data_IF_730583681915
#
_entry.id   IF_730583681915
#
_cell.length_a   1.000
_cell.length_b   1.000
_cell.length_c   1.000
_cell.angle_alpha   90.00
_cell.angle_beta   90.00
_cell.angle_gamma   90.00
#
_symmetry.space_group_name_H-M   'P 1'
#
loop_
_entity.id
_entity.type
_entity.pdbx_description
1 polymer ?
#
# COMPACT_ATOMS: atom_id res chain seq x y z
N UNK A 1 18.03 25.06 0.65
CA UNK A 1 17.38 23.66 -0.34
C UNK A 1 15.91 24.51 -0.76
N UNK A 2 15.61 24.27 -2.05
CA UNK A 2 14.26 24.78 -2.72
C UNK A 2 13.02 24.20 -2.25
N UNK A 3 12.15 23.98 -1.68
CA UNK A 3 10.90 23.14 -1.67
C UNK A 3 10.53 22.52 -2.81
N UNK A 4 10.66 23.06 -4.19
CA UNK A 4 10.79 22.47 -5.21
C UNK A 4 11.92 20.95 -5.59
N UNK A 5 13.14 21.48 -5.18
CA UNK A 5 14.02 20.63 -5.41
C UNK A 5 14.41 19.91 -3.96
N UNK A 6 12.91 19.28 -2.71
CA UNK A 6 12.78 18.44 -2.18
C UNK A 6 11.86 17.11 -2.76
N UNK A 7 11.05 18.03 -3.27
CA UNK A 7 9.93 17.42 -3.67
C UNK A 7 10.48 16.75 -4.89
N UNK A 8 11.39 17.28 -6.08
CA UNK A 8 11.91 16.37 -7.32
C UNK A 8 13.14 15.34 -6.62
N UNK A 9 13.36 15.55 -5.82
CA UNK A 9 14.43 14.46 -4.86
C UNK A 9 13.72 13.65 -4.22
N UNK A 10 12.44 13.93 -3.46
CA UNK A 10 11.69 12.66 -3.15
C UNK A 10 10.99 11.97 -4.45
N UNK A 11 10.57 12.64 -5.29
CA UNK A 11 10.10 11.97 -6.41
C UNK A 11 10.64 10.95 -7.23
N UNK A 12 12.39 11.32 -7.39
CA UNK A 12 13.18 10.46 -8.10
C UNK A 12 13.84 9.63 -6.97
N UNK A 13 13.58 9.66 -5.90
CA UNK A 13 13.74 8.37 -4.96
C UNK A 13 12.56 7.15 -4.67
N UNK A 14 11.70 8.25 -4.69
CA UNK A 14 10.27 6.80 -4.70
C UNK A 14 10.66 6.00 -5.81
N UNK A 15 10.56 6.78 -7.22
CA UNK A 15 10.82 6.01 -8.46
C UNK A 15 12.00 5.02 -8.87
N UNK A 16 12.92 5.13 -8.03
CA UNK A 16 14.47 4.55 -7.96
C UNK A 16 14.96 5.05 -9.23
N UNK A 17 15.09 6.26 -9.81
CA UNK A 17 15.66 6.71 -10.46
C UNK A 17 16.94 7.78 -10.56
N UNK A 18 17.82 7.34 -11.01
CA UNK A 18 17.69 6.30 -12.27
C UNK A 18 18.37 4.93 -11.25
N UNK A 19 17.72 4.23 -12.40
CA UNK A 19 17.94 2.72 -11.80
C UNK A 19 19.50 2.08 -11.74
N UNK A 20 19.97 1.50 -10.98
CA UNK A 20 20.92 1.03 -10.46
C UNK A 20 21.31 0.09 -11.19
N UNK A 21 20.11 -1.10 -11.61
CA UNK A 21 20.66 -2.04 -12.04
C UNK A 21 19.09 -2.07 -12.91
N UNK A 22 19.01 -3.49 -14.05
CA UNK A 22 18.34 -3.17 -14.65
C UNK A 22 16.73 -4.10 -13.69
N UNK A 23 15.63 -4.32 -14.16
CA UNK A 23 14.40 -4.96 -13.69
C UNK A 23 14.61 -6.71 -14.34
N UNK A 24 14.18 -7.37 -13.37
CA UNK A 24 13.86 -8.79 -13.61
C UNK A 24 13.01 -9.13 -13.79
N UNK A 25 12.69 -10.37 -14.85
CA UNK A 25 11.22 -10.82 -15.60
C UNK A 25 10.44 -10.69 -14.38
N UNK A 26 10.63 -11.27 -12.85
CA UNK A 26 9.56 -10.35 -11.86
C UNK A 26 9.36 -9.46 -11.93
N UNK A 27 10.03 -8.76 -11.99
CA UNK A 27 10.03 -7.13 -11.60
C UNK A 27 9.02 -6.23 -12.62
N UNK A 28 9.64 -6.52 -13.81
CA UNK A 28 8.75 -6.30 -14.89
C UNK A 28 7.59 -6.97 -14.76
N UNK A 29 7.43 -8.05 -14.82
CA UNK A 29 6.19 -8.83 -15.07
C UNK A 29 4.74 -7.42 -13.81
N UNK A 30 5.23 -7.57 -12.68
CA UNK A 30 4.79 -7.02 -11.34
C UNK A 30 4.36 -5.58 -11.99
N UNK A 31 5.60 -4.93 -12.09
CA UNK A 31 5.10 -3.36 -12.58
C UNK A 31 3.95 -3.46 -13.86
N UNK A 32 4.04 -3.97 -15.04
CA UNK A 32 2.97 -3.79 -15.85
C UNK A 32 2.02 -4.71 -15.44
N UNK A 33 1.79 -5.53 -14.77
CA UNK A 33 0.53 -6.10 -14.59
C UNK A 33 -0.11 -4.73 -13.62
N UNK A 34 0.65 -4.62 -12.60
CA UNK A 34 0.20 -3.41 -11.49
C UNK A 34 -0.47 -2.33 -12.55
N UNK A 35 0.31 -1.48 -13.18
CA UNK A 35 0.06 -0.83 -14.17
C UNK A 35 -1.18 -1.21 -14.57
N UNK A 36 -1.75 -1.85 -15.49
CA UNK A 36 -2.61 -2.05 -16.66
C UNK A 36 -4.19 -2.93 -15.66
N UNK A 37 -3.60 -3.94 -14.75
CA UNK A 37 -4.78 -4.57 -13.98
C UNK A 37 -5.29 -3.52 -12.78
N UNK A 38 -4.30 -3.20 -11.99
CA UNK A 38 -4.78 -2.36 -10.73
C UNK A 38 -4.72 -1.19 -11.25
N UNK A 39 -3.87 0.06 -11.14
CA UNK A 39 -4.12 0.97 -11.68
C UNK A 39 -4.96 1.22 -12.84
N UNK A 40 -4.93 0.63 -13.80
CA UNK A 40 -6.31 0.90 -14.98
C UNK A 40 -7.61 0.89 -14.53
N UNK A 41 -7.36 -0.68 -13.67
CA UNK A 41 -8.95 -1.27 -13.37
C UNK A 41 -9.18 -0.31 -11.82
N UNK A 42 -8.31 -0.11 -11.20
CA UNK A 42 -9.40 1.02 -10.40
C UNK A 42 -9.10 2.22 -10.54
N UNK A 43 -8.59 2.83 -11.37
CA UNK A 43 -8.51 4.35 -11.94
C UNK A 43 -9.68 4.14 -12.94
N UNK A 44 -10.74 3.12 -13.63
CA UNK A 44 -11.39 2.90 -14.69
C UNK A 44 -13.22 2.74 -13.47
N UNK A 45 -12.67 1.56 -12.27
CA UNK A 45 -13.67 1.71 -11.30
C UNK A 45 -14.17 3.13 -10.55
N UNK A 46 -13.08 3.79 -9.99
CA UNK A 46 -13.21 5.14 -9.70
C UNK A 46 -13.46 5.98 -10.47
N UNK A 47 -13.28 6.25 -11.86
CA UNK A 47 -14.01 7.44 -13.06
C UNK A 47 -15.42 6.97 -13.51
N UNK A 48 -15.27 5.57 -14.05
CA UNK A 48 -16.76 5.55 -14.99
C UNK A 48 -17.05 3.94 -14.46
N UNK A 49 -17.55 4.17 -13.18
CA UNK A 49 -18.11 2.76 -12.06
C UNK A 49 -19.13 2.32 -12.74
N UNK A 50 -20.39 3.18 -13.92
CA UNK A 50 -21.62 2.87 -14.50
C UNK A 50 -20.72 1.82 -16.02
N UNK A 51 -19.71 1.91 -16.12
CA UNK A 51 -18.65 0.66 -16.99
C UNK A 51 -18.84 -0.51 -16.78
N UNK A 52 -18.54 0.01 -14.59
CA UNK A 52 -18.73 -1.95 -14.18
C UNK A 52 -19.81 -2.26 -13.62
N UNK A 53 -20.88 -1.43 -13.60
CA UNK A 53 -22.37 -1.56 -13.64
C UNK A 53 -23.07 -2.20 -14.22
N UNK A 54 -22.60 -1.87 -15.74
CA UNK A 54 -23.21 -2.53 -17.34
C UNK A 54 -22.61 -3.93 -17.46
N UNK A 55 -21.16 -4.25 -17.38
CA UNK A 55 -20.66 -5.19 -17.68
C UNK A 55 -20.75 -6.55 -16.40
N UNK A 56 -20.94 -6.13 -15.20
CA UNK A 56 -20.97 -7.12 -13.77
C UNK A 56 -22.72 -7.05 -13.67
N UNK A 57 -23.54 -6.45 -14.11
CA UNK A 57 -24.78 -6.00 -13.30
C UNK A 57 -25.04 -5.99 -12.03
N UNK A 58 -24.61 -4.57 -11.67
CA UNK A 58 -24.36 -4.69 -10.40
C UNK A 58 -25.25 -3.40 -10.32
N UNK A 59 -25.68 -2.76 -8.76
CA UNK A 59 -26.85 -1.91 -8.14
C UNK A 59 -25.87 -0.89 -7.92
N UNK A 60 -25.40 -0.21 -8.50
CA UNK A 60 -24.57 1.20 -8.26
C UNK A 60 -25.32 2.15 -8.23
N UNK A 61 -26.75 2.26 -7.60
CA UNK A 61 -27.27 3.67 -7.25
C UNK A 61 -26.78 4.44 -6.20
N UNK A 62 -26.77 5.88 -6.34
CA UNK A 62 -26.93 6.51 -4.96
C UNK A 62 -25.32 6.15 -4.40
N UNK A 63 -25.60 6.32 -2.87
CA UNK A 63 -24.49 5.97 -1.78
C UNK A 63 -23.79 4.91 -2.55
N UNK A 64 -24.69 3.69 -3.67
CA UNK A 64 -23.56 2.37 -4.12
C UNK A 64 -22.42 2.92 -5.02
N UNK A 65 -22.74 3.84 -5.86
CA UNK A 65 -21.88 3.85 -6.65
C UNK A 65 -20.71 4.67 -6.15
N UNK A 66 -20.72 6.08 -4.90
CA UNK A 66 -19.64 6.47 -4.21
C UNK A 66 -18.67 5.07 -4.06
N UNK A 67 -19.54 4.24 -2.64
CA UNK A 67 -18.77 3.48 -2.34
C UNK A 67 -17.82 2.30 -3.06
N UNK A 68 -18.34 1.94 -4.56
CA UNK A 68 -17.64 1.32 -5.64
C UNK A 68 -16.15 2.15 -6.21
N UNK A 69 -16.48 3.89 -6.09
CA UNK A 69 -15.70 4.92 -6.74
C UNK A 69 -14.20 4.51 -5.22
N UNK A 70 -14.85 4.89 -3.80
CA UNK A 70 -14.08 4.17 -3.11
C UNK A 70 -12.98 3.15 -2.88
N UNK A 71 -13.98 2.09 -3.74
CA UNK A 71 -13.22 0.64 -3.71
C UNK A 71 -12.25 1.18 -4.83
N UNK A 72 -12.38 1.79 -5.82
CA UNK A 72 -11.74 1.59 -7.41
C UNK A 72 -9.91 2.62 -6.99
N UNK A 73 -10.28 3.54 -5.81
CA UNK A 73 -9.59 4.13 -5.11
C UNK A 73 -8.44 3.69 -5.09
N UNK A 74 -8.82 2.60 -3.71
CA UNK A 74 -8.18 1.52 -3.48
C UNK A 74 -7.29 0.79 -3.79
N UNK A 75 -7.99 -0.12 -5.34
CA UNK A 75 -7.20 -0.56 -6.09
C UNK A 75 -6.15 0.08 -7.17
N UNK A 76 -6.59 1.55 -7.22
CA UNK A 76 -5.63 2.35 -7.91
C UNK A 76 -4.04 2.68 -6.35
N UNK A 77 -4.59 2.93 -5.49
CA UNK A 77 -3.35 2.53 -4.79
C UNK A 77 -2.24 1.60 -4.58
N UNK A 78 -2.88 0.18 -4.35
CA UNK A 78 -2.83 -1.37 -4.22
C UNK A 78 -2.07 -1.23 -5.54
N UNK A 79 -2.41 -1.00 -6.85
CA UNK A 79 -1.43 -1.15 -8.02
C UNK A 79 -0.10 0.15 -7.95
N UNK A 80 -0.33 1.18 -7.27
CA UNK A 80 0.83 2.16 -7.45
C UNK A 80 1.42 1.80 -6.55
N UNK A 81 1.40 1.43 -5.00
CA UNK A 81 2.12 0.61 -4.04
C UNK A 81 2.97 -0.53 -4.82
N UNK A 82 2.51 -1.32 -5.82
CA UNK A 82 3.03 -2.52 -6.16
C UNK A 82 4.37 -2.16 -7.59
N UNK A 83 4.03 -0.75 -8.13
CA UNK A 83 4.72 -0.57 -9.26
C UNK A 83 6.32 0.35 -7.90
N UNK A 84 6.06 1.08 -7.02
CA UNK A 84 7.11 1.51 -6.30
C UNK A 84 7.46 0.14 -6.07
N UNK A 85 7.24 -1.16 -5.20
CA UNK A 85 7.92 -1.82 -4.81
C UNK A 85 8.63 -2.77 -5.60
N UNK A 86 8.33 -3.10 -6.90
CA UNK A 86 8.90 -3.65 -8.25
C UNK A 86 9.90 -3.01 -8.54
N UNK A 87 9.66 -1.74 -8.43
CA UNK A 87 11.10 -0.67 -8.73
C UNK A 87 12.01 -0.40 -7.61
N UNK A 88 11.78 -0.65 -6.41
CA UNK A 88 12.41 -0.31 -5.72
C UNK A 88 13.88 -1.32 -5.50
N UNK A 89 14.94 -0.50 -5.45
CA UNK A 89 16.70 -0.87 -5.41
C UNK A 89 17.21 -1.03 -3.93
N UNK A 90 16.52 -0.15 -3.33
CA UNK A 90 16.63 -0.26 -1.58
C UNK A 90 15.78 -0.75 -0.55
N UNK A 91 15.65 -2.01 -0.61
CA UNK A 91 15.49 -2.82 -0.13
C UNK A 91 16.10 -3.80 0.27
N UNK A 92 15.65 -4.50 1.54
CA UNK A 92 16.56 -5.66 1.97
C UNK A 92 16.87 -7.17 1.02
N UNK A 93 16.11 -8.19 1.73
CA UNK A 93 16.26 -9.36 0.26
C UNK A 93 15.21 -9.47 -0.73
N UNK A 94 15.95 -9.46 -1.79
CA UNK A 94 15.12 -9.33 -3.03
C UNK A 94 13.57 -10.06 -3.08
N UNK A 95 12.84 -9.39 -3.26
CA UNK A 95 11.38 -9.56 -3.58
C UNK A 95 10.15 -9.56 -2.14
N UNK A 96 10.86 -9.47 -1.53
CA UNK A 96 9.96 -9.60 0.12
C UNK A 96 8.51 -9.31 -0.17
N UNK A 97 8.50 -8.13 -1.07
CA UNK A 97 6.89 -7.85 -1.45
C UNK A 97 6.16 -7.79 -2.08
N UNK A 98 6.82 -8.87 -3.66
CA UNK A 98 6.39 -9.04 -4.52
C UNK A 98 5.79 -10.64 -4.08
N UNK A 99 6.62 -11.69 -3.05
CA UNK A 99 6.17 -12.45 -2.71
C UNK A 99 4.99 -12.61 -1.44
N UNK A 100 5.84 -11.38 -1.04
CA UNK A 100 4.29 -11.01 0.22
C UNK A 100 2.83 -11.16 -0.24
N UNK A 101 2.48 -10.88 -1.84
CA UNK A 101 1.78 -10.44 -2.32
C UNK A 101 0.68 -11.74 -2.51
N UNK A 102 1.52 -13.20 -2.87
CA UNK A 102 0.91 -14.14 -3.16
C UNK A 102 -0.29 -14.54 -1.98
N UNK A 103 0.61 -15.10 -1.21
CA UNK A 103 -0.56 -15.37 0.43
C UNK A 103 -1.33 -14.40 0.46
N UNK A 104 -1.37 -13.09 0.38
CA UNK A 104 -2.61 -12.32 0.44
C UNK A 104 -3.44 -12.18 -1.02
N UNK A 105 -3.41 -12.68 -2.05
CA UNK A 105 -3.83 -12.35 -2.95
C UNK A 105 -4.65 -14.08 -3.03
N UNK A 106 -3.83 -14.87 -2.59
CA UNK A 106 -3.99 -16.57 -3.06
C UNK A 106 -5.61 -16.90 -1.91
N UNK A 107 -5.20 -16.67 -0.42
CA UNK A 107 -6.01 -16.81 0.64
C UNK A 107 -6.52 -15.44 1.30
N UNK A 108 -6.00 -14.25 1.25
CA UNK A 108 -6.50 -13.32 2.34
C UNK A 108 -7.81 -12.41 0.99
N UNK A 109 -7.57 -12.31 0.36
CA UNK A 109 -8.47 -11.64 -0.85
C UNK A 109 -9.94 -12.68 -1.12
N UNK A 110 -8.92 -14.04 -1.24
CA UNK A 110 -10.21 -14.89 -1.65
C UNK A 110 -11.07 -15.01 -0.36
N UNK A 111 -10.20 -15.23 0.51
CA UNK A 111 -10.91 -15.73 1.66
C UNK A 111 -12.06 -14.39 2.00
N UNK A 112 -11.45 -13.39 2.42
CA UNK A 112 -12.70 -12.78 2.38
C UNK A 112 -13.57 -11.87 1.21
N UNK A 113 -13.52 -11.72 -0.10
CA UNK A 113 -14.45 -11.76 -0.91
C UNK A 113 -15.37 -12.97 -0.97
N UNK A 114 -14.97 -14.19 -0.56
CA UNK A 114 -15.59 -15.56 -0.90
C UNK A 114 -16.40 -15.18 0.64
N UNK A 115 -16.60 -14.57 1.78
CA UNK A 115 -17.09 -14.33 2.60
C UNK A 115 -18.13 -13.49 2.66
N UNK A 116 -17.87 -12.36 1.82
CA UNK A 116 -18.84 -11.29 1.29
C UNK A 116 -19.88 -12.15 0.45
N UNK A 117 -19.10 -12.69 -0.55
CA UNK A 117 -20.03 -13.58 -1.34
C UNK A 117 -21.17 -14.13 -0.38
N UNK A 118 -20.60 -15.33 0.27
CA UNK A 118 -21.60 -15.81 0.56
C UNK A 118 -22.45 -15.28 1.77
N UNK A 119 -22.25 -14.07 2.02
CA UNK A 119 -23.03 -13.44 3.30
C UNK A 119 -23.87 -12.49 2.59
N UNK A 120 -24.39 -12.55 0.66
CA UNK A 120 -24.75 -11.72 0.22
C UNK A 120 -24.30 -10.06 -0.03
N UNK A 121 -23.31 -9.53 0.40
CA UNK A 121 -22.81 -8.67 0.71
C UNK A 121 -22.07 -7.89 -0.85
N UNK A 122 -21.49 -8.54 -1.43
CA UNK A 122 -21.29 -8.19 -3.18
C UNK A 122 -21.70 -9.26 -3.70
N UNK A 123 -22.28 -9.02 -5.41
CA UNK A 123 -22.09 -9.68 -6.54
C UNK A 123 -21.35 -10.65 -6.63
N UNK A 124 -21.81 -12.18 -6.85
CA UNK A 124 -20.82 -13.00 -7.58
C UNK A 124 -19.76 -12.39 -8.36
N UNK A 125 -20.39 -11.74 -9.60
CA UNK A 125 -19.89 -11.65 -10.75
C UNK A 125 -18.67 -10.21 -10.61
N UNK A 126 -18.60 -9.82 -9.40
CA UNK A 126 -18.06 -8.65 -8.74
C UNK A 126 -16.66 -9.33 -8.59
N UNK A 127 -17.12 -10.11 -7.29
CA UNK A 127 -16.07 -11.11 -6.67
C UNK A 127 -15.18 -12.11 -7.43
N UNK A 128 -16.07 -12.94 -8.18
CA UNK A 128 -15.23 -13.53 -9.23
C UNK A 128 -14.02 -12.78 -10.56
N UNK A 129 -14.15 -11.92 -10.44
CA UNK A 129 -13.27 -10.68 -11.37
C UNK A 129 -11.78 -10.57 -10.55
N UNK A 130 -11.94 -10.45 -9.48
CA UNK A 130 -11.39 -9.53 -8.35
C UNK A 130 -10.60 -11.04 -8.14
N UNK A 131 -11.27 -12.17 -7.60
CA UNK A 131 -10.57 -13.58 -7.08
C UNK A 131 -9.70 -14.61 -8.41
N UNK A 132 -10.43 -14.35 -9.69
CA UNK A 132 -9.22 -14.47 -10.84
C UNK A 132 -8.63 -14.01 -11.00
N UNK A 133 -8.53 -12.57 -11.04
CA UNK A 133 -7.10 -11.66 -11.33
C UNK A 133 -6.13 -12.02 -10.53
N UNK A 134 -6.46 -11.90 -9.03
CA UNK A 134 -5.39 -12.21 -8.00
C UNK A 134 -5.42 -13.20 -7.96
N UNK A 135 -5.78 -14.41 -8.05
CA UNK A 135 -5.36 -15.60 -8.37
C UNK A 135 -4.46 -16.18 -9.43
N UNK A 136 -4.70 -15.52 -10.81
CA UNK A 136 -3.65 -15.68 -11.94
C UNK A 136 -2.72 -15.12 -11.56
N UNK A 137 -2.33 -13.73 -11.43
CA UNK A 137 -1.21 -12.63 -11.06
C UNK A 137 -0.04 -13.49 -10.28
N UNK A 138 -1.45 -14.26 -8.75
CA UNK A 138 -0.19 -14.91 -8.04
C UNK A 138 0.45 -15.88 -8.83
N UNK A 139 -0.10 -16.77 -9.52
CA UNK A 139 0.26 -17.95 -9.78
C UNK A 139 1.30 -17.72 -10.94
N UNK A 140 1.28 -16.43 -11.96
CA UNK A 140 2.08 -16.29 -12.60
C UNK A 140 3.43 -15.57 -12.12
N UNK A 141 3.32 -15.12 -10.89
CA UNK A 141 4.49 -14.47 -10.33
C UNK A 141 5.16 -15.66 -9.30
N UNK A 142 4.62 -16.75 -9.35
CA UNK A 142 5.05 -17.81 -8.95
C UNK A 142 5.74 -18.69 -9.44
N UNK A 143 5.20 -19.02 -11.20
CA UNK A 143 5.98 -19.75 -11.77
C UNK A 143 7.04 -18.95 -12.13
N UNK A 144 7.08 -17.25 -13.01
CA UNK A 144 8.42 -16.95 -12.93
C UNK A 144 9.61 -16.95 -11.71
N UNK A 145 9.05 -16.42 -10.91
CA UNK A 145 10.18 -16.45 -9.66
C UNK A 145 10.76 -18.14 -9.53
N UNK A 146 10.10 -19.33 -9.51
CA UNK A 146 10.43 -20.38 -9.53
C UNK A 146 11.57 -20.62 -10.89
N UNK A 147 11.49 -20.17 -11.76
CA UNK A 147 12.11 -20.18 -12.94
C UNK A 147 13.20 -19.08 -12.68
N UNK A 148 13.16 -18.43 -12.13
CA UNK A 148 14.58 -17.27 -12.02
C UNK A 148 15.11 -17.07 -11.18
N UNK A 149 15.13 -17.93 -10.01
CA UNK A 149 15.51 -18.29 -8.15
C UNK A 149 15.90 -19.75 -8.13
N UNK A 150 17.41 -19.77 -8.34
CA UNK A 150 18.09 -20.93 -7.86
C UNK A 150 17.45 -21.80 -6.63
N UNK A 151 17.65 -23.36 -6.23
CA UNK A 151 16.95 -23.83 -5.54
C UNK A 151 15.37 -22.95 -4.94
N UNK A 152 14.93 -22.41 -5.48
CA UNK A 152 13.34 -22.37 -5.13
C UNK A 152 12.42 -23.21 -4.65
N UNK A 153 12.03 -22.73 -3.23
CA UNK A 153 11.05 -24.30 -2.81
C UNK A 153 10.07 -23.64 -2.23
N UNK A 154 8.67 -23.88 -1.55
CA UNK A 154 7.93 -23.52 -0.94
C UNK A 154 7.73 -23.10 0.57
N UNK A 155 9.16 -24.01 1.00
CA UNK A 155 9.72 -23.63 2.02
C UNK A 155 10.77 -22.41 2.30
N UNK A 156 11.04 -22.40 0.59
CA UNK A 156 11.87 -20.88 1.11
C UNK A 156 11.11 -19.51 0.72
N UNK A 157 10.20 -19.72 -0.21
CA UNK A 157 9.11 -18.72 -0.06
C UNK A 157 8.23 -18.66 1.14
N UNK A 158 7.80 -19.11 2.22
CA UNK A 158 7.25 -19.08 3.12
C UNK A 158 8.33 -18.38 4.29
N UNK A 159 9.78 -19.08 4.12
CA UNK A 159 10.78 -17.96 5.24
C UNK A 159 11.18 -17.02 4.51
N UNK A 160 10.76 -16.29 3.56
CA UNK A 160 11.57 -15.24 2.76
C UNK A 160 10.36 -13.79 2.84
N UNK A 161 9.02 -14.52 3.15
CA UNK A 161 7.72 -14.09 3.63
C UNK A 161 7.29 -13.85 4.83
N UNK A 162 7.40 -14.64 5.49
CA UNK A 162 7.09 -14.63 7.20
C UNK A 162 7.81 -14.52 8.04
N UNK A 163 9.36 -15.05 8.27
CA UNK A 163 10.30 -14.67 8.74
C UNK A 163 10.54 -13.32 9.14
N UNK A 164 10.54 -12.34 8.00
CA UNK A 164 10.75 -10.29 8.26
C UNK A 164 9.88 -9.88 8.96
N UNK A 165 8.16 -10.58 8.99
CA UNK A 165 7.30 -10.60 9.60
C UNK A 165 7.43 -11.10 11.05
N UNK A 166 7.55 -11.81 11.34
CA UNK A 166 7.49 -11.97 12.75
C UNK A 166 8.38 -11.98 13.70
N UNK A 167 10.13 -11.86 13.07
CA UNK A 167 11.14 -11.17 13.84
C UNK A 167 10.87 -9.47 13.60
N UNK A 168 9.86 -8.63 13.38
CA UNK A 168 9.08 -7.54 13.13
C UNK A 168 10.32 -6.22 12.95
N UNK A 169 10.78 -6.89 11.31
CA UNK A 169 12.01 -6.50 11.13
C UNK A 169 11.44 -5.05 10.68
N UNK A 170 10.40 -4.54 10.54
CA UNK A 170 10.31 -3.31 10.22
C UNK A 170 9.97 -2.35 10.99
N UNK A 171 9.90 -2.92 12.63
CA UNK A 171 9.61 -2.15 13.69
C UNK A 171 11.13 -1.67 14.79
N UNK A 172 11.89 -2.54 13.81
CA UNK A 172 13.80 -2.67 14.50
C UNK A 172 14.54 -1.41 13.30
N UNK A 173 14.36 -1.56 12.21
CA UNK A 173 14.99 -1.19 11.24
C UNK A 173 15.03 0.24 10.91
N UNK A 174 14.47 1.12 11.39
CA UNK A 174 14.50 2.64 11.40
C UNK A 174 13.03 3.57 11.97
N UNK A 175 13.29 3.73 12.53
CA UNK A 175 12.10 5.38 12.97
C UNK A 175 11.06 5.24 11.60
N UNK A 176 11.12 5.69 10.84
CA UNK A 176 10.58 5.79 9.54
C UNK A 176 9.73 4.86 9.21
N UNK A 177 10.69 3.79 9.04
CA UNK A 177 9.70 2.10 9.03
C UNK A 177 9.34 1.40 10.01
N UNK A 178 9.52 1.84 10.85
CA UNK A 178 8.32 1.39 12.72
C UNK A 178 7.36 2.52 12.69
N UNK A 179 7.02 3.52 11.87
CA UNK A 179 6.21 4.36 11.69
C UNK A 179 5.26 3.63 10.51
N UNK A 180 5.58 3.56 9.42
CA UNK A 180 5.02 2.57 8.42
C UNK A 180 4.47 1.25 8.60
N UNK A 181 5.18 0.11 10.04
CA UNK A 181 5.26 -0.77 10.48
C UNK A 181 3.51 -0.56 11.40
N UNK A 182 3.77 0.33 12.41
CA UNK A 182 2.53 0.12 13.02
C UNK A 182 1.18 1.03 12.49
N UNK A 183 1.26 2.22 11.50
CA UNK A 183 0.29 2.70 10.61
C UNK A 183 -0.42 1.67 9.83
N UNK A 184 0.73 0.69 8.87
CA UNK A 184 -0.20 -0.46 8.25
C UNK A 184 -0.60 -1.31 9.13
N UNK A 185 -0.34 -1.63 10.51
CA UNK A 185 -0.94 -3.21 11.56
C UNK A 185 -2.04 -2.29 11.95
N UNK A 186 -2.29 -0.75 12.47
CA UNK A 186 -3.47 -0.24 12.62
C UNK A 186 -4.51 -0.32 11.06
N UNK A 187 -4.34 0.24 10.07
CA UNK A 187 -5.01 0.15 9.57
C UNK A 187 -5.07 -1.23 8.54
N UNK A 188 -4.27 -2.77 9.02
CA UNK A 188 -5.21 -3.45 8.69
C UNK A 188 -6.61 -3.98 9.54
N UNK A 189 -5.88 -3.72 10.73
CA UNK A 189 -6.61 -4.76 11.88
C UNK A 189 -8.10 -3.48 12.06
N UNK A 190 -8.04 -2.33 12.08
CA UNK A 190 -9.04 -1.56 12.26
C UNK A 190 -10.13 -1.73 10.83
N UNK A 191 -9.81 -1.38 10.14
CA UNK A 191 -10.29 -1.51 8.69
C UNK A 191 -11.41 -3.13 8.65
N UNK A 192 -10.37 -3.89 8.96
CA UNK A 192 -10.85 -5.33 8.73
C UNK A 192 -12.65 -5.63 9.79
N UNK A 193 -12.53 -4.95 10.50
CA UNK A 193 -13.32 -4.79 12.05
C UNK A 193 -14.69 -3.90 10.99
N UNK A 194 -14.59 -3.51 9.94
CA UNK A 194 -15.62 -2.41 9.15
C UNK A 194 -15.54 -3.42 7.91
N UNK A 195 -14.89 -4.13 6.95
CA UNK A 195 -15.43 -5.60 6.24
C UNK A 195 -15.87 -6.69 6.80
N UNK A 196 -16.17 -6.85 8.09
CA UNK A 196 -16.81 -8.37 8.53
C UNK A 196 -18.01 -7.80 9.33
N UNK A 197 -18.11 -6.48 9.79
CA UNK A 197 -18.94 -5.72 10.41
C UNK A 197 -19.42 -4.24 10.18
N UNK A 198 -19.70 -3.77 8.89
CA UNK A 198 -19.61 -2.63 8.00
C UNK A 198 -20.89 -1.63 9.02
N UNK A 199 -21.91 -2.49 9.70
CA UNK A 199 -23.22 -1.88 10.48
C UNK A 199 -22.39 -1.13 11.42
N UNK A 200 -21.52 -1.24 11.65
CA UNK A 200 -20.02 -0.68 13.11
C UNK A 200 -20.19 0.69 12.55
N UNK A 201 -19.60 0.91 11.51
CA UNK A 201 -19.03 2.46 10.65
C UNK A 201 -20.77 2.63 10.42
N UNK A 202 -21.53 2.05 10.17
CA UNK A 202 -23.33 3.02 9.62
C UNK A 202 -23.29 3.71 10.99
N UNK A 203 -23.23 2.84 12.18
CA UNK A 203 -24.00 3.57 13.60
C UNK A 203 -22.73 4.34 13.94
N UNK A 204 -21.36 4.45 14.19
CA UNK A 204 -20.50 4.94 14.39
C UNK A 204 -20.62 6.61 14.05
N UNK A 205 -20.41 6.39 12.17
CA UNK A 205 -20.48 7.35 10.92
C UNK A 205 -21.79 7.92 11.20
N UNK A 206 -22.70 7.80 11.27
CA UNK A 206 -24.03 8.12 11.01
C UNK A 206 -24.49 7.72 9.84
N UNK A 207 -23.99 6.89 9.08
CA UNK A 207 -23.79 6.62 7.56
C UNK A 207 -25.66 6.51 6.76
N UNK A 208 -25.99 6.73 6.00
CA UNK A 208 -27.09 6.97 5.58
C UNK A 208 -27.46 4.83 5.60
N UNK A 209 -28.99 4.38 5.52
CA UNK A 209 -29.62 3.50 5.55
C UNK A 209 -28.37 2.31 4.35
N UNK A 210 -28.36 1.33 4.11
CA UNK A 210 -27.81 0.57 3.42
C UNK A 210 -28.99 -0.04 2.31
N UNK A 211 -28.84 0.34 0.91
CA UNK A 211 -29.64 -0.24 -0.07
C UNK A 211 -28.63 -0.83 -1.43
N UNK A 212 -29.63 -1.56 -1.44
CA UNK A 212 -28.82 -2.63 -2.91
C UNK A 212 -27.24 -3.07 -2.39
N UNK A 213 -26.17 -2.94 -3.49
CA UNK A 213 -24.93 -3.42 -2.96
C UNK A 213 -23.90 -2.38 -1.90
N UNK A 214 -24.87 -1.03 -1.62
CA UNK A 214 -24.50 0.09 -0.64
C UNK A 214 -22.90 -0.95 0.18
N UNK A 215 -24.13 -1.64 0.95
CA UNK A 215 -23.33 -2.54 1.84
C UNK A 215 -22.27 -3.07 1.79
N UNK A 216 -22.48 -3.50 0.94
CA UNK A 216 -21.24 -4.66 0.16
C UNK A 216 -19.69 -3.60 -0.53
N UNK A 217 -19.81 -3.01 -1.15
CA UNK A 217 -18.82 -1.55 -1.94
C UNK A 217 -18.33 -0.95 -0.47
N UNK A 218 -19.19 -0.66 0.90
CA UNK A 218 -18.27 0.00 1.68
C UNK A 218 -17.85 -0.72 2.37
N UNK A 219 -17.88 -2.01 2.95
CA UNK A 219 -17.19 -2.87 3.15
C UNK A 219 -16.01 -3.52 2.17
N UNK A 220 -15.91 -3.32 1.17
CA UNK A 220 -14.95 -3.35 0.15
C UNK A 220 -13.82 -2.24 -0.03
N UNK A 221 -14.16 -1.21 0.13
CA UNK A 221 -13.66 -0.13 0.42
C UNK A 221 -12.94 0.16 1.36
N UNK A 222 -13.34 -0.15 2.72
CA UNK A 222 -12.53 -1.00 3.97
C UNK A 222 -11.88 -2.00 3.86
N UNK A 223 -11.74 -2.95 2.83
CA UNK A 223 -11.19 -4.17 2.27
C UNK A 223 -10.16 -3.77 1.68
N UNK A 224 -9.59 -2.97 0.92
CA UNK A 224 -8.50 -2.04 0.23
C UNK A 224 -7.96 -1.81 0.88
N UNK A 225 -8.79 -0.59 2.12
CA UNK A 225 -7.47 -0.36 3.16
C UNK A 225 -6.92 -0.94 3.81
N UNK A 226 -7.82 -2.16 4.13
CA UNK A 226 -6.94 -3.04 5.08
C UNK A 226 -5.89 -4.39 4.04
N UNK A 227 -5.63 -4.41 3.55
CA UNK A 227 -4.89 -4.93 2.02
C UNK A 227 -3.46 -3.27 2.13
N UNK A 228 -4.06 -2.45 1.81
CA UNK A 228 -3.23 -1.44 1.98
C UNK A 228 -2.38 -1.28 3.13
N UNK A 229 -2.90 -1.75 4.16
CA UNK A 229 -1.87 -2.22 5.74
C UNK A 229 -1.65 -3.30 5.41
N UNK A 230 -1.92 -4.03 4.91
CA UNK A 230 -1.12 -5.20 5.00
C UNK A 230 0.25 -4.98 4.22
N UNK A 231 0.40 -4.00 2.65
CA UNK A 231 1.38 -3.82 2.28
C UNK A 231 2.43 -2.88 2.88
N UNK A 232 1.64 -1.97 3.94
CA UNK A 232 2.94 -1.43 4.57
C UNK A 232 3.63 -2.06 5.63
N UNK A 233 2.79 -3.23 6.27
CA UNK A 233 3.54 -4.28 7.03
C UNK A 233 4.54 -5.05 6.19
N UNK A 234 4.36 -5.35 5.07
CA UNK A 234 5.30 -6.01 4.18
C UNK A 234 6.67 -4.94 3.66
N UNK A 235 5.93 -3.98 3.10
CA UNK A 235 6.91 -2.97 2.82
C UNK A 235 8.16 -2.61 4.36
N UNK A 236 7.18 -2.29 4.81
CA UNK A 236 8.57 -1.94 6.33
C UNK A 236 9.37 -3.39 6.82
N UNK A 237 8.65 -4.37 7.11
CA UNK A 237 9.30 -5.33 6.72
C UNK A 237 10.64 -5.94 6.00
N UNK A 238 10.20 -5.59 4.80
CA UNK A 238 11.34 -5.62 3.66
C UNK A 238 12.36 -4.18 3.49
N UNK A 239 12.66 -3.23 4.74
CA UNK A 239 12.88 -2.00 4.83
C UNK A 239 12.75 -1.39 3.18
N UNK A 240 11.91 -1.01 2.70
CA UNK A 240 11.90 -0.39 1.57
C UNK A 240 11.68 0.84 1.16
N UNK A 241 12.64 1.48 1.74
CA UNK A 241 13.11 2.86 1.40
C UNK A 241 12.47 3.59 0.44
N UNK A 242 12.46 3.51 -0.15
CA UNK A 242 11.65 4.20 -1.52
C UNK A 242 10.09 4.05 -1.21
N UNK A 243 9.24 3.42 -0.50
CA UNK A 243 7.94 3.08 0.52
C UNK A 243 7.38 4.45 1.09
N UNK A 244 8.32 4.95 1.97
CA UNK A 244 8.03 5.60 2.67
C UNK A 244 7.18 7.05 2.14
N UNK A 245 8.04 7.55 0.86
CA UNK A 245 7.85 8.64 0.11
C UNK A 245 6.69 8.53 -0.61
N UNK A 246 6.55 7.05 -1.28
CA UNK A 246 5.55 6.41 -1.51
C UNK A 246 4.25 6.90 -0.90
N UNK A 247 4.19 6.70 0.29
CA UNK A 247 2.89 6.16 1.20
C UNK A 247 2.80 7.75 1.60
N UNK A 248 3.07 8.84 1.46
CA UNK A 248 2.92 10.22 1.79
C UNK A 248 2.90 10.66 0.39
N UNK A 249 3.12 10.24 -0.06
CA UNK A 249 2.58 10.72 -1.80
C UNK A 249 1.00 10.66 -2.31
N UNK A 250 0.43 9.53 -2.53
CA UNK A 250 -0.23 8.42 -2.63
C UNK A 250 -1.90 9.40 -1.76
N UNK A 251 -1.28 9.62 -0.62
CA UNK A 251 -2.10 10.11 0.64
C UNK A 251 -2.32 11.65 0.49
N UNK A 252 -1.70 12.08 -0.49
CA UNK A 252 -1.81 13.79 -0.78
C UNK A 252 -2.88 14.01 -2.07
N UNK A 253 -2.06 12.91 -3.11
CA UNK A 253 -2.03 13.40 -4.35
C UNK A 253 -3.68 12.26 -5.09
N UNK A 254 -3.72 11.08 -4.33
CA UNK A 254 -4.80 10.28 -4.64
C UNK A 254 -6.19 10.50 -3.61
N UNK A 255 -5.79 10.32 -2.16
CA UNK A 255 -7.04 9.83 -1.56
C UNK A 255 -7.36 11.58 -1.42
N UNK A 256 -6.54 12.51 -0.87
CA UNK A 256 -7.16 13.77 -0.84
C UNK A 256 -7.84 14.25 -1.77
N UNK A 257 -7.59 14.35 -2.70
CA UNK A 257 -8.54 15.25 -4.09
C UNK A 257 -9.40 14.13 -4.42
N UNK A 258 -9.65 12.77 -4.14
CA UNK A 258 -10.92 11.63 -4.72
C UNK A 258 -11.84 12.40 -3.02
N UNK A 259 -11.34 11.68 -2.31
CA UNK A 259 -12.26 12.13 -0.83
C UNK A 259 -12.73 13.40 -1.14
N UNK A 260 -12.41 14.46 -1.33
CA UNK A 260 -12.97 15.91 -1.23
C UNK A 260 -14.29 16.11 -2.17
N UNK A 261 -13.58 15.49 -3.99
CA UNK A 261 -14.21 15.44 -4.82
C UNK A 261 -15.59 14.56 -4.35
N UNK A 262 -15.32 13.38 -3.51
CA UNK A 262 -16.73 12.34 -3.73
C UNK A 262 -17.57 13.24 -2.57
N UNK A 263 -17.01 13.81 -1.63
CA UNK A 263 -17.75 14.20 -0.67
C UNK A 263 -18.26 16.09 -0.95
N UNK A 264 -17.57 16.46 -1.58
CA UNK A 264 -18.22 17.49 -2.38
C UNK A 264 -19.86 17.55 -3.13
N UNK A 265 -19.20 16.58 -4.05
CA UNK A 265 -20.59 16.24 -4.90
C UNK A 265 -21.21 15.48 -4.57
N UNK A 266 -21.33 14.94 -2.73
CA UNK A 266 -22.18 14.10 -2.03
C UNK A 266 -22.56 12.66 -2.67
N UNK A 267 -21.37 12.06 -3.58
CA UNK A 267 -21.38 10.60 -3.64
C UNK A 267 -21.12 10.01 -2.44
N UNK A 268 -20.95 10.51 -1.42
CA UNK A 268 -20.32 10.16 0.03
C UNK A 268 -20.52 10.62 1.05
N UNK A 269 -21.43 10.16 2.14
CA UNK A 269 -21.30 10.83 3.35
C UNK A 269 -20.97 11.74 3.86
N UNK A 270 -20.80 12.42 4.21
CA UNK A 270 -20.13 13.99 5.20
C UNK A 270 -19.12 13.47 5.86
N UNK A 271 -19.71 12.54 7.20
CA UNK A 271 -19.27 12.14 8.17
C UNK A 271 -18.27 10.97 7.81
N UNK A 272 -18.49 10.09 6.51
CA UNK A 272 -17.48 9.02 6.14
C UNK A 272 -16.07 9.90 5.63
N UNK A 273 -16.39 10.71 4.72
CA UNK A 273 -15.69 11.53 4.41
C UNK A 273 -14.75 12.14 4.92
N UNK A 274 -14.98 12.66 6.00
CA UNK A 274 -14.04 13.74 7.26
C UNK A 274 -13.32 12.14 7.94
N UNK A 275 -14.27 11.37 8.37
CA UNK A 275 -13.41 10.16 9.16
C UNK A 275 -11.98 9.65 8.44
N UNK A 276 -12.83 9.47 6.87
CA UNK A 276 -11.34 8.55 6.41
C UNK A 276 -9.87 10.07 5.99
N UNK A 277 -10.63 11.32 6.09
CA UNK A 277 -10.02 12.40 5.41
C UNK A 277 -8.86 12.65 7.04
N UNK A 278 -9.44 12.39 7.97
CA UNK A 278 -8.27 12.63 8.86
C UNK A 278 -7.68 11.30 9.53
N UNK A 279 -8.11 10.21 9.04
CA UNK A 279 -7.27 9.07 9.21
C UNK A 279 -6.28 8.89 8.38
N UNK A 280 -6.51 9.73 7.10
CA UNK A 280 -5.10 10.05 6.41
C UNK A 280 -4.33 11.04 6.78
N UNK A 281 -5.25 11.91 6.96
CA UNK A 281 -3.94 12.89 7.70
C UNK A 281 -3.04 12.72 8.98
N UNK A 282 -3.70 12.18 9.82
CA UNK A 282 -3.44 11.62 10.90
C UNK A 282 -2.17 10.53 10.51
N UNK A 283 -2.15 9.77 9.78
CA UNK A 283 -1.04 8.51 8.92
C UNK A 283 -0.01 9.52 8.38
N UNK A 284 -0.66 10.48 7.60
CA UNK A 284 0.47 11.08 6.99
C UNK A 284 1.05 12.06 7.95
N UNK A 285 0.78 12.30 9.05
CA UNK A 285 1.78 13.06 10.18
C UNK A 285 2.49 12.17 10.34
N UNK A 286 2.01 11.21 11.19
CA UNK A 286 2.95 10.17 12.12
C UNK A 286 3.93 9.46 11.15
N UNK A 287 4.10 9.05 9.79
CA UNK A 287 5.12 8.89 8.67
C UNK A 287 6.04 9.55 8.25
N UNK A 288 5.40 11.67 8.73
CA UNK A 288 6.27 12.47 8.40
C UNK A 288 7.30 12.83 9.80
N UNK A 289 6.47 12.82 10.44
CA UNK A 289 7.05 13.46 11.75
C UNK A 289 8.48 12.40 11.74
N UNK A 290 7.92 11.07 11.63
CA UNK A 290 9.38 9.79 11.57
C UNK A 290 10.39 10.01 10.48
N UNK A 291 9.75 10.37 9.54
CA UNK A 291 10.54 10.33 8.20
C UNK A 291 11.70 11.54 8.46
N UNK A 292 11.16 12.76 9.39
CA UNK A 292 12.10 13.90 9.80
C UNK A 292 12.79 13.71 10.57
N UNK A 293 12.34 12.44 11.73
CA UNK A 293 13.07 13.00 13.11
C UNK A 293 14.23 11.58 12.63
N UNK A 294 13.87 10.81 12.01
CA UNK A 294 14.95 9.63 11.44
C UNK A 294 16.16 10.46 10.36
N UNK A 295 15.70 11.64 9.75
CA UNK A 295 17.34 12.61 9.15
C UNK A 295 17.64 12.90 9.61
N UNK A 296 17.07 13.90 11.13
CA UNK A 296 18.08 14.67 11.87
C UNK A 296 19.07 13.68 12.55
N UNK A 297 18.21 12.58 13.20
CA UNK A 297 19.48 11.75 14.04
C UNK A 297 20.70 10.95 12.69
N UNK A 298 20.63 10.65 11.66
CA UNK A 298 21.11 10.66 10.71
C UNK A 298 22.30 11.22 10.26
N UNK A 299 22.05 13.30 10.29
CA UNK A 299 22.68 13.72 10.13
C UNK A 299 23.97 14.06 11.67
N UNK A 300 22.76 14.12 12.74
CA UNK A 300 23.54 14.62 13.52
C UNK A 300 24.67 13.18 14.26
N UNK A 301 25.00 12.13 13.72
CA UNK A 301 25.93 10.93 14.00
C UNK A 301 26.79 11.08 12.31
N UNK A 302 26.12 11.70 11.35
CA UNK A 302 26.98 11.94 10.30
C UNK A 302 28.00 12.98 10.36
N UNK A 303 27.77 13.85 11.05
CA UNK A 303 28.69 15.24 11.48
C UNK A 303 29.00 15.09 12.70
N UNK A 304 29.10 13.77 13.61
CA UNK A 304 29.91 13.03 14.76
C UNK A 304 31.05 12.70 14.05
N UNK A 305 30.69 11.84 13.20
CA UNK A 305 31.58 10.63 12.63
C UNK A 305 32.78 11.72 11.91
N UNK A 306 32.64 12.79 10.93
CA UNK A 306 33.48 13.62 10.38
C UNK A 306 34.13 14.37 11.35
N UNK A 307 33.49 14.87 12.51
CA UNK A 307 34.80 15.38 13.73
C UNK A 307 35.44 14.78 14.34
N UNK A 308 35.21 13.15 14.78
CA UNK A 308 35.90 11.82 15.18
C UNK A 308 36.88 11.88 13.74
N UNK A 309 37.05 11.79 12.52
CA UNK A 309 37.97 11.52 11.95
C UNK A 309 38.56 12.23 11.80
N UNK A 310 38.13 13.92 11.28
CA UNK A 310 38.98 14.87 11.35
C UNK A 310 39.75 14.89 12.73
N UNK A 311 39.84 14.94 14.08
CA UNK A 311 40.78 14.79 14.95
C UNK A 311 41.84 13.84 15.07
N UNK A 312 41.52 12.38 14.72
CA UNK A 312 42.47 11.40 14.53
C UNK A 312 42.95 11.54 13.49
N UNK A 313 42.45 12.44 12.47
CA UNK A 313 43.90 12.85 11.24
C UNK A 313 44.41 13.79 12.29
N UNK A 314 44.23 14.67 12.58
CA UNK A 314 45.35 15.86 13.46
C UNK A 314 46.13 15.80 14.33
N UNK A 315 45.90 14.74 15.21
CA UNK A 315 46.68 13.51 16.24
C UNK A 315 47.88 12.94 15.31
N UNK A 316 46.94 12.59 14.10
CA UNK A 316 48.52 11.42 13.78
C UNK A 316 49.49 12.21 13.13
N UNK A 317 49.36 13.41 12.60
CA UNK A 317 49.60 14.78 11.60
C UNK A 317 50.65 14.83 13.22
N UNK A 318 50.26 15.16 14.04
CA UNK A 318 51.02 15.46 15.51
C UNK A 318 51.78 14.42 16.08
N UNK A 319 51.48 13.60 15.81
CA UNK A 319 53.00 12.56 16.16
C UNK A 319 53.69 11.85 14.92
N UNK A 320 53.83 12.41 13.98
CA UNK A 320 54.64 12.63 13.29
C UNK A 320 55.68 13.74 12.31
N UNK A 321 56.23 14.59 13.75
CA UNK A 321 57.13 15.27 13.52
C UNK A 321 58.15 15.24 14.83
#
# INVERSE_FOLDING_TARGET
>A
MTVKTVICHWFTFMLSFPRTQPLSSLQKFTQWSSVFAYCGGGLSLLVFPQLWDIILHLESNGRSEGYLRLTGLGVLEIGFIFVISARSTLQGPSHVTILGSIAERLLYVNGILLMLILRGMVPLSFGLVFMVLDSSLSLITLVIWFRETEGASVSLLIKEVFLPILNCHGARSGASNAAIFFVGFFQLLFSLIFVIRPEIARIILHLDRFHGNSKGFLATSFFTMSIHGWYHVINACAVNHPFVPAALFYRIFFNFPALIILGSVDQIEQTLCFAVLMCEICFFLIILFFDIFQKVLQNDESEEQILLTSTDKEKIEATSK
#
